data_IF_082623451968
#
_entry.id   IF_082623451968
#
_cell.length_a   1.000
_cell.length_b   1.000
_cell.length_c   1.000
_cell.angle_alpha   90.00
_cell.angle_beta   90.00
_cell.angle_gamma   90.00
#
_symmetry.space_group_name_H-M   'P 1'
#
loop_
_entity.id
_entity.type
_entity.pdbx_description
1 polymer ?
#
# COMPACT_ATOMS: atom_id res chain seq x y z
N UNK A 1 -20.62 -26.11 0.47
CA UNK A 1 -19.09 -26.06 1.05
C UNK A 1 -18.40 -25.14 0.08
N UNK A 2 -18.01 -23.87 0.54
CA UNK A 2 -17.42 -22.77 -0.19
C UNK A 2 -16.26 -22.87 0.35
N UNK A 3 -15.34 -23.39 -1.34
CA UNK A 3 -14.00 -23.39 -1.09
C UNK A 3 -13.57 -22.04 -0.94
N UNK A 4 -12.97 -21.64 0.04
CA UNK A 4 -12.19 -20.38 0.23
C UNK A 4 -10.55 -20.43 -0.25
N UNK A 5 -10.49 -19.84 -1.41
CA UNK A 5 -9.31 -19.61 -2.07
C UNK A 5 -8.54 -19.40 -1.13
N UNK A 6 -7.35 -20.00 -0.42
CA UNK A 6 -6.29 -19.63 0.47
C UNK A 6 -5.02 -19.30 -0.38
N UNK A 7 -4.83 -17.80 -0.60
CA UNK A 7 -3.91 -16.72 -0.87
C UNK A 7 -3.09 -16.59 0.11
N UNK A 8 -1.73 -16.31 -0.55
CA UNK A 8 -0.64 -16.23 0.07
C UNK A 8 -0.55 -14.71 0.75
N UNK A 9 -0.49 -14.11 1.13
CA UNK A 9 -0.31 -12.51 1.47
C UNK A 9 1.43 -11.68 2.00
N UNK A 10 1.67 -11.37 1.62
CA UNK A 10 3.07 -10.26 2.30
C UNK A 10 3.14 -8.97 3.02
N UNK A 11 3.29 -9.69 4.00
CA UNK A 11 3.24 -8.48 5.44
C UNK A 11 4.24 -7.16 4.70
N UNK A 12 3.63 -5.92 4.45
CA UNK A 12 4.51 -4.88 4.58
C UNK A 12 4.47 -3.54 5.50
N UNK A 13 6.03 -3.20 5.93
CA UNK A 13 5.82 -2.75 7.25
C UNK A 13 6.98 -1.47 6.65
N UNK A 14 6.69 0.01 7.11
CA UNK A 14 6.74 1.18 7.24
C UNK A 14 7.46 1.81 8.01
N UNK A 15 8.78 2.17 8.42
CA UNK A 15 9.39 2.65 9.26
C UNK A 15 9.36 1.78 10.09
N UNK A 16 9.35 0.36 10.45
CA UNK A 16 9.23 -0.45 11.50
C UNK A 16 7.57 -1.01 11.94
N UNK A 17 6.62 0.12 11.31
CA UNK A 17 5.42 -0.59 11.96
C UNK A 17 4.55 -0.78 10.26
N UNK A 18 3.99 -2.32 11.31
CA UNK A 18 3.27 -2.78 10.40
C UNK A 18 2.27 -2.13 8.80
N UNK A 19 2.12 -1.40 7.68
CA UNK A 19 1.18 -0.91 7.27
C UNK A 19 0.00 -1.51 6.57
N UNK A 20 0.68 -2.96 5.97
CA UNK A 20 -1.00 -3.61 5.31
C UNK A 20 -0.32 -4.82 4.88
N UNK A 21 -1.24 -5.91 4.41
CA UNK A 21 -1.14 -6.81 3.82
C UNK A 21 -1.19 -7.24 2.47
N UNK A 22 -0.66 -7.60 1.93
CA UNK A 22 -0.80 -7.01 0.27
C UNK A 22 -0.36 -8.43 -0.99
N UNK A 23 -1.71 -8.95 -1.44
CA UNK A 23 -1.03 -9.98 -2.48
C UNK A 23 -0.14 -9.32 -3.55
N UNK A 24 0.74 -10.27 -4.13
CA UNK A 24 1.63 -10.58 -5.37
C UNK A 24 0.92 -9.90 -6.40
N UNK A 25 -0.22 -10.24 -6.56
CA UNK A 25 -0.96 -9.91 -7.56
C UNK A 25 -1.48 -8.56 -7.56
N UNK A 26 -1.43 -7.54 -6.42
CA UNK A 26 -1.87 -6.15 -6.12
C UNK A 26 -0.71 -5.17 -6.33
N UNK A 27 0.64 -5.90 -6.10
CA UNK A 27 2.11 -5.47 -6.42
C UNK A 27 2.04 -5.50 -7.42
N UNK A 28 1.83 -6.63 -8.57
CA UNK A 28 2.29 -6.36 -9.77
C UNK A 28 1.25 -5.58 -10.51
N UNK A 29 0.25 -5.24 -10.22
CA UNK A 29 -0.77 -4.19 -11.06
C UNK A 29 -0.32 -2.80 -11.04
N UNK A 30 0.10 -2.80 -9.74
CA UNK A 30 0.91 -1.69 -9.28
C UNK A 30 2.02 -1.39 -10.18
N UNK A 31 2.91 -2.47 -10.24
CA UNK A 31 3.61 -2.51 -10.89
C UNK A 31 3.87 -1.94 -12.55
N UNK A 32 2.78 -2.89 -13.29
CA UNK A 32 2.21 -2.35 -14.82
C UNK A 32 2.10 -0.99 -14.54
N UNK A 33 1.03 -0.61 -13.79
CA UNK A 33 0.37 0.93 -13.55
C UNK A 33 1.73 2.13 -13.25
N UNK A 34 2.63 2.02 -12.63
CA UNK A 34 3.87 2.38 -12.52
C UNK A 34 4.64 2.54 -13.96
N UNK A 35 5.08 1.27 -14.69
CA UNK A 35 5.15 1.27 -15.48
C UNK A 35 4.36 1.75 -17.17
N UNK A 36 3.72 1.49 -16.93
CA UNK A 36 3.23 2.90 -17.88
C UNK A 36 2.93 4.25 -17.56
N UNK A 37 2.90 4.83 -16.88
CA UNK A 37 2.90 6.19 -16.30
C UNK A 37 4.52 6.90 -16.26
N UNK A 38 5.35 6.24 -16.24
CA UNK A 38 6.98 6.04 -15.96
C UNK A 38 7.82 5.65 -16.44
N UNK A 39 7.75 4.49 -17.67
CA UNK A 39 8.34 3.59 -18.13
C UNK A 39 9.65 3.39 -17.58
N UNK A 40 10.92 4.01 -18.12
CA UNK A 40 12.25 3.02 -17.56
C UNK A 40 13.02 3.39 -16.29
N UNK A 41 11.84 4.54 -15.69
CA UNK A 41 12.17 5.09 -14.12
C UNK A 41 11.45 3.81 -13.03
N UNK A 42 10.67 3.16 -13.18
CA UNK A 42 10.37 1.78 -12.73
C UNK A 42 11.43 0.82 -12.88
N UNK A 43 11.86 -0.16 -11.96
CA UNK A 43 12.73 -0.88 -11.98
C UNK A 43 11.90 -2.22 -12.78
N UNK A 44 12.85 -2.88 -13.76
CA UNK A 44 12.48 -3.30 -14.67
C UNK A 44 12.10 -4.72 -14.32
N UNK A 45 12.85 -5.47 -13.45
CA UNK A 45 12.65 -5.97 -12.47
C UNK A 45 11.49 -6.66 -11.40
N UNK A 46 10.75 -7.23 -11.93
CA UNK A 46 9.82 -7.47 -10.76
C UNK A 46 9.58 -8.96 -11.01
N UNK A 47 9.46 -9.79 -9.64
CA UNK A 47 9.41 -11.13 -9.41
C UNK A 47 8.58 -11.85 -10.57
N UNK A 48 8.65 -12.53 -11.34
CA UNK A 48 7.65 -13.19 -12.50
C UNK A 48 6.80 -14.16 -12.08
N UNK A 49 5.40 -14.35 -12.50
CA UNK A 49 4.75 -15.25 -12.29
C UNK A 49 5.31 -16.80 -12.26
N UNK A 50 4.37 -17.48 -12.00
CA UNK A 50 4.74 -19.24 -12.25
C UNK A 50 3.81 -19.79 -12.57
N UNK A 51 3.31 -21.20 -13.03
CA UNK A 51 2.38 -21.63 -13.61
C UNK A 51 1.92 -22.41 -12.74
N UNK A 52 2.71 -23.33 -11.32
CA UNK A 52 2.48 -23.89 -10.54
C UNK A 52 2.19 -23.16 -9.28
N UNK A 53 1.85 -23.53 -8.21
CA UNK A 53 2.17 -23.67 -6.89
C UNK A 53 3.25 -23.54 -6.44
N UNK A 54 3.96 -22.48 -5.52
CA UNK A 54 5.24 -22.04 -5.13
C UNK A 54 5.24 -22.90 -3.90
N UNK A 55 6.20 -23.51 -3.64
CA UNK A 55 7.19 -24.12 -2.35
C UNK A 55 7.64 -23.01 -2.13
N UNK A 56 8.23 -23.53 -0.94
CA UNK A 56 8.34 -22.73 0.71
C UNK A 56 9.82 -21.54 0.09
N UNK A 57 11.35 -22.67 -0.64
CA UNK A 57 11.88 -21.77 -0.93
C UNK A 57 11.55 -20.47 -1.92
N UNK A 58 10.85 -21.14 -2.87
CA UNK A 58 10.12 -19.85 -4.01
C UNK A 58 9.59 -19.00 -3.29
N UNK A 59 8.32 -19.16 -2.24
CA UNK A 59 7.62 -17.99 -1.61
C UNK A 59 8.92 -17.21 -1.29
N UNK A 60 9.95 -17.56 -0.71
CA UNK A 60 10.75 -16.64 0.30
C UNK A 60 11.69 -15.92 -0.77
N UNK A 61 12.44 -16.59 -1.59
CA UNK A 61 12.51 -15.98 -2.92
C UNK A 61 11.48 -14.78 -3.53
N UNK A 62 10.44 -15.33 -3.92
CA UNK A 62 9.37 -14.13 -4.48
C UNK A 62 9.51 -12.92 -3.10
N UNK A 63 9.31 -13.23 -1.74
CA UNK A 63 9.04 -12.22 -0.72
C UNK A 63 10.67 -11.14 -0.88
N UNK A 64 11.86 -11.94 -1.02
CA UNK A 64 13.00 -11.30 -1.07
C UNK A 64 12.71 -10.03 -2.39
N UNK A 65 12.64 -10.78 -3.44
CA UNK A 65 12.60 -9.43 -4.78
C UNK A 65 11.46 -8.77 -4.92
N UNK A 66 10.23 -9.27 -4.03
CA UNK A 66 9.46 -7.79 -3.68
C UNK A 66 9.92 -6.91 -2.53
N UNK A 67 10.44 -7.29 -1.79
CA UNK A 67 11.09 -6.59 -0.84
C UNK A 67 11.76 -5.68 -1.35
N UNK A 68 13.33 -6.15 -2.53
CA UNK A 68 14.25 -5.45 -3.35
C UNK A 68 13.28 -4.16 -3.99
N UNK A 69 12.79 -4.50 -4.83
CA UNK A 69 11.42 -3.92 -5.48
C UNK A 69 10.76 -2.55 -5.07
N UNK A 70 9.89 -2.94 -3.94
CA UNK A 70 9.44 -1.57 -3.10
C UNK A 70 10.67 -0.91 -2.50
N UNK A 71 11.57 -1.70 -2.36
CA UNK A 71 12.74 -0.49 -1.83
C UNK A 71 13.53 0.50 -2.97
N UNK A 72 13.42 -0.40 -4.23
CA UNK A 72 13.67 0.27 -5.07
C UNK A 72 12.83 1.92 -5.56
N UNK A 73 11.63 1.52 -5.83
CA UNK A 73 10.50 2.59 -5.31
C UNK A 73 10.69 3.51 -4.89
N UNK A 74 10.70 3.08 -3.36
CA UNK A 74 10.77 4.25 -2.04
C UNK A 74 12.15 4.97 -2.69
N UNK A 75 13.61 4.15 -3.04
CA UNK A 75 14.48 5.38 -3.47
C UNK A 75 14.25 6.05 -4.16
N UNK A 76 13.21 6.03 -5.13
CA UNK A 76 13.15 7.01 -5.86
C UNK A 76 12.28 8.18 -5.60
N UNK A 77 12.33 9.07 -5.81
CA UNK A 77 11.58 10.35 -5.18
C UNK A 77 9.98 11.22 -5.82
N UNK A 78 10.39 10.60 -7.27
CA UNK A 78 9.08 10.81 -8.42
C UNK A 78 8.39 9.53 -7.84
N UNK A 79 8.92 8.48 -8.07
CA UNK A 79 7.82 7.11 -8.09
C UNK A 79 7.26 7.21 -6.02
N UNK A 80 7.59 7.41 -5.45
CA UNK A 80 7.20 7.52 -4.12
C UNK A 80 6.25 8.40 -3.58
N UNK A 81 6.59 9.33 -4.38
CA UNK A 81 5.81 11.04 -4.37
C UNK A 81 4.21 10.50 -5.45
N UNK A 82 4.70 9.48 -6.10
CA UNK A 82 3.31 9.66 -7.01
C UNK A 82 2.29 9.53 -6.53
N UNK A 83 0.77 9.88 -7.04
CA UNK A 83 -0.24 9.69 -6.88
C UNK A 83 -0.89 8.05 -7.26
N UNK A 84 0.08 7.78 -8.25
CA UNK A 84 -0.32 6.18 -8.32
C UNK A 84 0.23 5.02 -6.60
N UNK A 85 1.65 5.36 -6.53
CA UNK A 85 1.83 4.64 -5.44
C UNK A 85 0.89 5.18 -4.38
N UNK A 86 1.17 6.12 -3.96
CA UNK A 86 0.59 6.93 -2.50
C UNK A 86 -1.14 6.33 -2.54
N UNK A 87 -1.65 6.29 -3.45
CA UNK A 87 -3.17 5.87 -3.89
C UNK A 87 -3.03 4.24 -3.25
N UNK A 88 -2.12 3.19 -3.96
CA UNK A 88 -2.09 2.29 -4.19
C UNK A 88 -1.75 1.64 -2.30
N UNK A 89 -0.90 2.53 -1.66
CA UNK A 89 -0.76 2.43 -0.19
C UNK A 89 -1.73 2.93 0.77
N UNK A 90 -2.70 3.34 0.43
CA UNK A 90 -3.88 3.90 1.55
C UNK A 90 -4.86 3.22 0.91
N UNK A 91 -5.21 2.49 -0.39
CA UNK A 91 -5.99 1.41 -0.21
C UNK A 91 -5.38 0.24 -0.14
N UNK A 92 -4.61 -0.28 0.26
CA UNK A 92 -3.86 -1.44 0.75
C UNK A 92 -4.20 -1.47 2.29
N UNK A 93 -3.60 -0.40 3.06
CA UNK A 93 -3.84 -0.30 4.33
C UNK A 93 -5.41 -0.33 4.58
N UNK A 94 -6.16 0.35 4.13
CA UNK A 94 -7.63 0.43 4.37
C UNK A 94 -8.30 -1.39 3.99
N UNK A 95 -7.86 -2.04 3.13
CA UNK A 95 -8.20 -3.47 3.23
C UNK A 95 -7.70 -4.13 3.91
N UNK A 96 -5.95 -3.88 4.69
CA UNK A 96 -5.72 -4.48 5.34
C UNK A 96 -6.14 -4.57 7.33
N UNK A 97 -6.35 -3.75 7.28
CA UNK A 97 -7.34 -3.11 8.58
C UNK A 97 -8.57 -3.50 8.95
N UNK A 98 -9.75 -4.09 7.79
CA UNK A 98 -11.22 -4.62 7.86
C UNK A 98 -11.71 -3.14 8.25
N UNK A 99 -11.27 -2.17 8.35
CA UNK A 99 -11.71 -0.58 9.11
C UNK A 99 -12.86 -0.47 8.09
N UNK A 100 -14.12 -0.58 8.19
CA UNK A 100 -15.55 0.23 7.87
C UNK A 100 -15.06 1.46 7.11
N UNK A 101 -15.53 2.32 6.45
CA UNK A 101 -15.36 3.67 6.05
C UNK A 101 -16.17 4.42 7.24
N UNK A 102 -16.03 4.61 8.57
CA UNK A 102 -16.83 5.58 9.08
C UNK A 102 -16.09 6.81 9.03
N UNK A 103 -17.64 7.88 8.98
CA UNK A 103 -17.80 9.52 9.48
C UNK A 103 -17.54 9.45 10.93
N UNK A 104 -16.52 10.02 11.38
CA UNK A 104 -16.06 10.52 12.09
C UNK A 104 -15.95 11.95 12.72
N UNK A 105 -15.95 12.58 14.10
CA UNK A 105 -15.64 14.21 14.54
C UNK A 105 -14.75 14.09 14.96
N UNK A 106 -13.31 15.06 14.13
CA UNK A 106 -12.31 15.09 14.81
C UNK A 106 -12.29 16.85 15.17
N UNK A 107 -11.93 16.77 16.32
CA UNK A 107 -11.85 17.92 17.40
C UNK A 107 -10.20 17.99 16.63
N UNK A 108 -10.31 19.85 16.85
CA UNK A 108 -8.96 20.63 16.36
C UNK A 108 -8.75 21.79 17.51
N UNK A 109 -7.73 21.89 18.22
CA UNK A 109 -7.85 22.80 19.47
C UNK A 109 -6.80 23.61 18.65
N UNK A 110 -7.24 24.92 18.59
CA UNK A 110 -6.57 26.55 18.59
C UNK A 110 -5.63 26.91 19.48
N UNK A 111 -4.31 27.55 19.27
CA UNK A 111 -4.07 27.89 19.97
C UNK A 111 -4.91 28.96 21.21
N UNK A 112 -5.40 29.72 20.53
CA UNK A 112 -6.31 31.02 20.97
C UNK A 112 -8.21 29.91 22.35
N UNK A 113 -7.59 28.69 22.56
CA UNK A 113 -8.60 27.89 23.01
C UNK A 113 -10.02 27.59 22.70
N UNK A 114 -9.67 27.49 21.11
CA UNK A 114 -11.35 27.60 20.60
C UNK A 114 -11.07 25.94 19.32
N UNK A 115 -12.28 25.77 20.04
CA UNK A 115 -12.59 23.72 19.45
C UNK A 115 -12.93 24.05 17.94
N UNK A 116 -12.66 23.31 17.05
CA UNK A 116 -13.43 23.58 15.50
C UNK A 116 -13.44 21.72 15.35
N UNK A 117 -14.65 21.37 14.95
CA UNK A 117 -14.80 20.47 14.73
C UNK A 117 -15.29 19.63 13.04
N UNK A 118 -14.20 18.96 12.83
CA UNK A 118 -14.21 18.33 11.23
C UNK A 118 -14.59 17.11 11.13
N UNK A 119 -16.03 17.08 10.15
CA UNK A 119 -16.67 15.61 10.37
C UNK A 119 -15.17 15.06 8.71
N UNK A 120 -14.51 13.76 9.32
CA UNK A 120 -13.54 13.15 8.10
C UNK A 120 -13.74 11.80 8.52
N UNK A 121 -13.23 11.27 7.56
CA UNK A 121 -13.17 10.08 7.54
C UNK A 121 -12.20 9.15 8.45
N UNK A 122 -12.60 8.46 8.93
CA UNK A 122 -11.00 7.54 9.93
C UNK A 122 -9.84 6.91 9.08
N UNK A 123 -9.83 7.15 7.44
CA UNK A 123 -8.99 6.60 6.62
C UNK A 123 -8.38 8.23 5.78
N UNK A 124 -9.42 9.40 6.00
CA UNK A 124 -8.46 10.30 5.34
C UNK A 124 -7.52 10.76 5.53
N UNK A 125 -6.58 10.89 4.47
CA UNK A 125 -5.18 11.60 4.33
C UNK A 125 -5.05 12.81 5.36
N UNK A 126 -3.77 13.25 5.88
CA UNK A 126 -3.53 14.46 6.70
C UNK A 126 -4.33 15.34 5.83
N UNK A 127 -3.52 14.94 4.25
CA UNK A 127 -3.44 16.44 3.60
C UNK A 127 -4.97 16.80 2.94
N UNK A 128 -5.71 15.95 2.89
CA UNK A 128 -7.34 15.92 2.59
C UNK A 128 -8.03 16.90 3.67
N UNK A 129 -7.79 16.50 5.03
CA UNK A 129 -8.47 17.18 6.39
C UNK A 129 -7.82 18.34 6.52
N UNK A 130 -6.44 18.81 6.25
CA UNK A 130 -5.86 20.10 6.71
C UNK A 130 -6.34 21.26 5.31
N UNK A 131 -6.80 21.01 4.19
CA UNK A 131 -7.36 22.09 3.31
C UNK A 131 -8.55 23.42 4.12
#
# INVERSE_FOLDING_TARGET
MTITDTFQSYGISINGGFHSSIRYRQLRELHEQLKKDFGDRVPDKFPPKKLLTLNQTQLQERREQLEKYLQSISQDPVLVASKTFVKFLLKAQKESNNVEEEDMQLDIYLMNGKKFQVNVRNTDSTDHVMQ
#
